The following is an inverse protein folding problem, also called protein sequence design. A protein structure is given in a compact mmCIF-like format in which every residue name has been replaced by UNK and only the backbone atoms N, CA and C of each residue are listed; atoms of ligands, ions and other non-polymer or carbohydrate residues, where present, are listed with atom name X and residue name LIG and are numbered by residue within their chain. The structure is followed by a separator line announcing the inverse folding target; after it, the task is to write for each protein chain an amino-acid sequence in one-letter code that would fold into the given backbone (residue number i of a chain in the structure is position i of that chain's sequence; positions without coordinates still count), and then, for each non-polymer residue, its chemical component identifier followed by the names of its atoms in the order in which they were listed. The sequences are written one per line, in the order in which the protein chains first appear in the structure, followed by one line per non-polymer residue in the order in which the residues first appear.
data_IF_749663145237
#
_entry.id   IF_749663145237
#
_cell.length_a   1.000
_cell.length_b   1.000
_cell.length_c   1.000
_cell.angle_alpha   90.00
_cell.angle_beta   90.00
_cell.angle_gamma   90.00
#
_symmetry.space_group_name_H-M   'P 1'
#
loop_
_entity.id
_entity.type
_entity.pdbx_description
1 polymer ?
#
# COMPACT_ATOMS: atom_id res chain seq x y z
N UNK A 1 10.87 24.33 -11.32
CA UNK A 1 9.09 24.45 -10.42
C UNK A 1 9.07 23.41 -9.72
N UNK A 2 8.43 23.54 -9.08
CA UNK A 2 8.16 22.38 -7.81
C UNK A 2 6.94 22.02 -8.42
N UNK A 3 7.19 20.25 -8.57
CA UNK A 3 5.80 19.79 -9.46
C UNK A 3 6.47 18.39 -8.89
N UNK A 4 5.17 17.48 -8.78
CA UNK A 4 4.99 15.84 -8.52
C UNK A 4 6.50 15.44 -9.30
N UNK A 5 6.32 15.42 -10.76
CA UNK A 5 7.46 15.15 -11.34
C UNK A 5 8.86 15.24 -11.14
N UNK A 6 9.19 16.91 -10.86
CA UNK A 6 10.53 17.64 -10.46
C UNK A 6 10.85 16.63 -9.12
N UNK A 7 9.80 16.62 -8.40
CA UNK A 7 10.29 15.92 -6.68
C UNK A 7 10.47 14.25 -6.84
N UNK A 8 9.75 13.50 -7.84
CA UNK A 8 10.04 12.69 -7.96
C UNK A 8 11.36 12.12 -8.68
N UNK A 9 11.58 12.68 -9.51
CA UNK A 9 13.37 12.81 -10.39
C UNK A 9 14.26 13.42 -9.43
N UNK A 10 14.32 13.84 -8.34
CA UNK A 10 15.33 14.54 -7.71
C UNK A 10 15.49 13.17 -6.57
N UNK A 11 14.70 12.40 -6.52
CA UNK A 11 14.63 11.18 -5.50
C UNK A 11 15.34 9.92 -6.83
N UNK A 12 15.00 9.91 -7.65
CA UNK A 12 15.47 8.61 -8.51
C UNK A 12 16.74 9.13 -9.31
N UNK A 13 17.20 10.49 -9.36
CA UNK A 13 18.63 10.76 -9.98
C UNK A 13 19.73 10.79 -8.62
N UNK A 14 19.70 10.31 -7.33
CA UNK A 14 20.17 10.62 -6.75
C UNK A 14 20.36 9.31 -6.03
N UNK A 15 21.47 8.73 -5.56
CA UNK A 15 21.71 7.16 -5.14
C UNK A 15 21.52 6.75 -3.97
N UNK A 16 21.41 7.84 -2.84
CA UNK A 16 21.17 7.74 -1.32
C UNK A 16 19.59 8.08 -1.15
N UNK A 17 18.87 8.71 -1.82
CA UNK A 17 17.24 8.93 -1.85
C UNK A 17 16.71 8.28 -2.60
N UNK A 18 17.52 7.37 -3.72
CA UNK A 18 16.72 6.14 -4.19
C UNK A 18 16.74 5.29 -3.25
N UNK A 19 17.99 4.62 -2.92
CA UNK A 19 18.21 3.45 -1.56
C UNK A 19 16.91 3.95 -1.01
N UNK A 20 16.89 4.87 0.06
CA UNK A 20 16.04 4.89 1.15
C UNK A 20 14.28 4.92 0.45
N UNK A 21 14.12 5.33 -0.56
CA UNK A 21 13.02 5.26 -1.51
C UNK A 21 12.45 3.63 -2.05
N UNK A 22 13.36 2.83 -2.42
CA UNK A 22 13.24 1.58 -2.50
C UNK A 22 13.43 0.67 -1.40
N UNK A 23 14.12 1.47 -0.56
CA UNK A 23 14.04 0.40 1.08
C UNK A 23 12.78 0.53 1.99
N UNK A 24 12.53 1.76 1.69
CA UNK A 24 11.23 1.89 3.00
C UNK A 24 9.95 0.95 1.34
N UNK A 25 9.83 1.38 0.62
CA UNK A 25 8.63 0.12 -0.36
C UNK A 25 9.13 -1.15 -0.24
N UNK A 26 10.23 -1.69 -0.85
CA UNK A 26 10.18 -3.06 -0.11
C UNK A 26 10.12 -3.96 1.14
N UNK A 27 10.40 -2.74 2.30
CA UNK A 27 10.06 -3.59 3.38
C UNK A 27 8.60 -3.39 3.59
N UNK A 28 7.81 -2.51 3.29
CA UNK A 28 6.30 -2.64 2.73
C UNK A 28 5.79 -3.86 2.49
N UNK A 29 6.04 -3.61 0.75
CA UNK A 29 5.42 -5.08 0.62
C UNK A 29 5.52 -6.46 1.04
N UNK A 30 6.74 -6.49 1.53
CA UNK A 30 7.49 -8.03 2.06
C UNK A 30 6.93 -8.04 3.01
N UNK A 31 6.08 -7.42 3.98
CA UNK A 31 5.53 -6.92 4.95
C UNK A 31 4.25 -7.19 4.81
N UNK A 32 3.60 -7.15 3.59
CA UNK A 32 2.07 -6.77 3.37
C UNK A 32 2.07 -8.44 2.62
N UNK A 33 3.18 -8.92 2.02
CA UNK A 33 3.52 -10.51 1.79
C UNK A 33 3.06 -11.75 3.02
N UNK A 34 3.67 -11.10 4.00
CA UNK A 34 3.62 -12.18 5.19
C UNK A 34 2.62 -12.05 5.64
N UNK A 35 1.48 -10.72 5.55
CA UNK A 35 0.44 -10.73 6.34
C UNK A 35 -0.41 -11.23 5.91
N UNK A 36 -0.58 -11.60 4.50
CA UNK A 36 -1.32 -11.91 3.66
C UNK A 36 -0.91 -13.43 3.88
N UNK A 37 0.01 -13.93 3.37
CA UNK A 37 0.57 -15.43 3.78
C UNK A 37 -0.12 -15.99 5.10
N UNK A 38 0.07 -15.34 6.09
CA UNK A 38 -0.76 -15.49 7.64
C UNK A 38 -2.15 -15.52 7.56
N UNK A 39 -2.61 -14.57 6.97
CA UNK A 39 -4.24 -14.79 7.05
C UNK A 39 -4.82 -15.76 5.73
N UNK A 40 -3.98 -15.87 4.78
CA UNK A 40 -4.41 -16.95 4.19
C UNK A 40 -4.45 -18.26 4.59
N UNK A 41 -3.07 -18.47 5.83
CA UNK A 41 -3.19 -20.02 6.31
C UNK A 41 -3.93 -20.04 7.14
N UNK A 42 -4.90 -19.15 8.12
CA UNK A 42 -5.29 -18.74 8.80
C UNK A 42 -7.16 -18.42 8.62
N UNK A 43 -7.16 -18.65 7.07
CA UNK A 43 -8.69 -18.28 6.84
C UNK A 43 -9.89 -18.96 8.01
N UNK A 44 -10.82 -18.08 8.08
CA UNK A 44 -11.88 -18.95 8.79
C UNK A 44 -12.36 -19.94 8.07
N UNK A 45 -12.69 -21.36 8.58
CA UNK A 45 -13.38 -22.40 8.19
C UNK A 45 -14.88 -21.85 7.28
N UNK A 46 -15.56 -20.68 7.40
CA UNK A 46 -16.67 -20.68 6.65
C UNK A 46 -16.26 -19.59 5.38
N UNK A 47 -15.19 -19.32 5.27
CA UNK A 47 -14.83 -18.10 4.23
C UNK A 47 -13.41 -18.91 3.68
N UNK A 48 -13.39 -20.20 3.70
CA UNK A 48 -12.12 -20.63 2.60
C UNK A 48 -11.51 -20.37 1.45
N UNK A 49 -12.84 -20.30 0.81
CA UNK A 49 -12.77 -20.14 -0.66
C UNK A 49 -12.06 -18.56 -0.90
N UNK A 50 -11.99 -17.44 0.08
CA UNK A 50 -10.71 -16.41 0.12
C UNK A 50 -9.45 -16.89 -0.05
N UNK A 51 -9.36 -18.01 0.60
CA UNK A 51 -8.00 -18.12 0.97
C UNK A 51 -6.96 -18.46 -0.39
N UNK A 52 -7.39 -19.28 -1.38
CA UNK A 52 -6.28 -18.48 -2.95
C UNK A 52 -6.37 -17.25 -2.79
N UNK A 53 -7.24 -16.53 -2.92
CA UNK A 53 -7.05 -14.53 -3.59
C UNK A 53 -6.36 -13.75 -2.33
N UNK A 54 -6.30 -14.47 -1.34
CA UNK A 54 -5.31 -13.81 -0.11
C UNK A 54 -4.06 -14.33 -0.79
N UNK A 55 -3.82 -15.35 -0.73
CA UNK A 55 -2.32 -16.25 -1.50
C UNK A 55 -1.98 -15.66 -1.98
N UNK A 56 -2.98 -14.82 -3.44
CA UNK A 56 -2.49 -14.58 -4.57
C UNK A 56 -1.81 -13.26 -4.14
N UNK A 57 -2.62 -12.34 -3.50
CA UNK A 57 -2.59 -11.00 -3.01
C UNK A 57 -1.60 -11.11 -2.33
N UNK A 58 -1.00 -11.78 -1.42
CA UNK A 58 0.43 -11.92 -0.75
C UNK A 58 1.47 -12.16 -1.48
N UNK A 59 1.29 -13.08 -2.40
CA UNK A 59 2.13 -13.52 -3.23
C UNK A 59 2.42 -12.15 -4.53
N UNK A 60 1.46 -11.35 -4.73
CA UNK A 60 1.91 -10.12 -5.78
C UNK A 60 3.00 -8.87 -5.10
N UNK A 61 2.57 -8.99 -3.89
CA UNK A 61 3.18 -7.67 -2.64
C UNK A 61 4.75 -8.76 -2.38
N UNK A 62 4.90 -10.22 -2.29
CA UNK A 62 6.29 -10.14 -2.33
C UNK A 62 6.81 -9.98 -3.44
N UNK A 63 6.19 -10.25 -4.42
CA UNK A 63 6.78 -9.50 -5.85
C UNK A 63 7.07 -8.75 -5.47
N UNK A 64 6.48 -7.52 -5.83
CA UNK A 64 6.64 -5.94 -5.53
C UNK A 64 7.41 -5.83 -4.61
N UNK A 65 7.94 -6.46 -3.29
CA UNK A 65 9.04 -6.26 -2.53
C UNK A 65 10.50 -6.54 -3.23
N UNK A 66 10.50 -8.15 -4.09
CA UNK A 66 11.58 -8.02 -4.93
C UNK A 66 11.66 -7.25 -6.18
N UNK A 67 10.83 -6.50 -6.51
CA UNK A 67 10.96 -5.85 -7.99
C UNK A 67 11.55 -4.64 -6.91
N UNK A 68 11.27 -4.07 -6.07
CA UNK A 68 11.93 -3.07 -5.33
C UNK A 68 13.75 -3.27 -5.13
N UNK A 69 13.92 -4.13 -4.80
CA UNK A 69 15.27 -4.78 -4.44
C UNK A 69 15.99 -4.97 -6.09
N UNK A 70 15.46 -5.91 -6.77
CA UNK A 70 16.07 -5.79 -7.70
C UNK A 70 16.05 -4.93 -8.58
N UNK A 71 15.87 -3.22 -8.12
CA UNK A 71 16.25 -1.87 -8.38
C UNK A 71 17.35 -1.37 -7.79
N UNK A 72 17.55 -1.63 -6.55
CA UNK A 72 18.33 -1.17 -5.89
C UNK A 72 19.50 -2.25 -6.72
N UNK A 73 19.58 -3.26 -6.45
CA UNK A 73 20.93 -4.34 -7.10
C UNK A 73 20.94 -3.82 -8.39
N UNK A 74 20.21 -3.23 -9.22
CA UNK A 74 20.91 -2.88 -10.63
C UNK A 74 21.41 -1.52 -10.67
N UNK A 75 21.30 -0.79 -9.92
CA UNK A 75 22.38 0.38 -9.48
C UNK A 75 23.03 -0.29 -8.78
N UNK A 76 23.96 -1.27 -8.15
CA UNK A 76 24.93 -1.63 -7.16
C UNK A 76 24.55 -1.35 -5.61
N UNK A 77 23.37 -1.27 -5.47
CA UNK A 77 22.98 -0.32 -4.13
C UNK A 77 22.59 -1.55 -3.02
N UNK A 78 22.78 -1.74 -1.61
CA UNK A 78 22.07 -2.53 -1.05
C UNK A 78 20.86 -1.96 -0.43
N UNK A 79 20.06 -2.70 0.07
CA UNK A 79 18.93 -2.00 1.36
C UNK A 79 19.67 -1.40 2.39
N UNK A 80 18.31 -0.63 3.26
CA UNK A 80 19.26 0.27 4.43
C UNK A 80 17.62 -0.17 5.00
N UNK A 81 18.27 0.04 6.65
CA UNK A 81 16.66 -0.25 7.48
C UNK A 81 15.88 0.54 7.49
N UNK A 82 14.76 0.73 7.62
CA UNK A 82 13.50 1.60 7.38
C UNK A 82 13.55 2.34 8.63
N UNK A 83 13.12 3.46 8.44
CA UNK A 83 13.07 4.43 9.37
C UNK A 83 11.79 4.32 10.21
N UNK A 84 11.75 4.21 11.38
CA UNK A 84 10.60 3.72 12.33
C UNK A 84 9.52 4.58 11.99
N UNK A 85 9.31 6.04 11.71
CA UNK A 85 8.60 6.89 11.41
C UNK A 85 7.94 6.66 10.02
N UNK A 86 8.72 5.86 8.75
CA UNK A 86 8.25 5.94 8.03
C UNK A 86 7.80 4.36 7.66
N UNK A 87 7.90 3.65 8.27
CA UNK A 87 6.99 2.52 8.55
C UNK A 87 5.45 2.39 8.39
N UNK A 88 5.21 2.80 7.38
CA UNK A 88 3.77 2.80 7.39
C UNK A 88 2.71 1.98 8.02
N UNK A 89 2.95 0.43 7.86
CA UNK A 89 2.45 -0.65 8.63
C UNK A 89 2.55 -0.90 9.61
N UNK A 90 3.40 -0.95 10.25
CA UNK A 90 3.83 -0.33 11.39
C UNK A 90 3.05 0.66 12.42
N UNK A 91 2.85 1.87 11.82
CA UNK A 91 2.23 3.27 12.30
C UNK A 91 0.33 2.49 12.25
N UNK A 92 0.34 2.08 11.46
CA UNK A 92 -1.53 1.74 11.37
C UNK A 92 -1.33 0.78 12.66
N UNK A 93 -1.20 -0.51 12.30
CA UNK A 93 -0.87 -1.45 13.25
C UNK A 93 -0.63 -0.60 15.03
N UNK A 94 0.11 0.17 15.17
CA UNK A 94 0.27 1.53 16.67
C UNK A 94 -1.33 1.93 16.87
N UNK A 95 -2.17 1.93 15.55
CA UNK A 95 -3.37 2.69 16.19
C UNK A 95 -4.46 1.85 15.87
N UNK A 96 -4.57 0.49 15.96
CA UNK A 96 -5.45 -0.08 15.84
C UNK A 96 -6.15 -1.20 14.98
N UNK A 97 -5.14 -0.73 14.00
CA UNK A 97 -5.60 -0.74 12.05
C UNK A 97 -5.20 -2.02 11.96
N UNK A 98 -6.03 -2.94 11.06
CA UNK A 98 -5.76 -3.85 10.54
C UNK A 98 -5.78 -5.40 11.42
N UNK A 99 -4.79 -6.48 10.89
CA UNK A 99 -4.80 -7.44 12.29
C UNK A 99 -3.67 -7.11 12.91
N UNK A 100 -3.30 -7.61 14.10
CA UNK A 100 -2.10 -6.98 14.55
C UNK A 100 -0.81 -8.64 14.63
N UNK A 101 0.43 -8.13 14.30
CA UNK A 101 0.71 -9.47 13.97
C UNK A 101 0.94 -10.43 15.03
N UNK A 102 0.81 -10.12 15.90
CA UNK A 102 0.64 -10.69 17.14
C UNK A 102 -0.07 -12.08 16.91
N UNK A 103 -1.58 -11.06 17.11
CA UNK A 103 -2.51 -12.51 16.34
C UNK A 103 -2.05 -12.91 14.94
N UNK A 104 -1.47 -12.74 13.97
CA UNK A 104 -0.84 -13.47 12.78
C UNK A 104 0.08 -14.26 13.08
N UNK A 105 0.79 -14.32 14.16
CA UNK A 105 1.85 -15.21 14.34
C UNK A 105 1.29 -16.45 15.26
N UNK A 106 0.03 -16.32 15.92
CA UNK A 106 -0.46 -17.76 15.95
C UNK A 106 -0.77 -18.67 15.28
N UNK A 107 -1.58 -19.75 15.59
CA UNK A 107 -2.23 -20.74 14.73
C UNK A 107 -3.21 -20.93 14.90
N UNK A 108 -4.25 -20.49 15.86
CA UNK A 108 -6.03 -20.77 15.97
C UNK A 108 -6.51 -19.49 14.92
N UNK A 109 -7.59 -20.18 14.29
CA UNK A 109 -8.48 -19.66 13.12
C UNK A 109 -8.27 -18.36 13.08
N UNK A 110 -8.55 -17.27 12.24
CA UNK A 110 -9.43 -16.47 12.28
C UNK A 110 -11.21 -16.27 12.02
N UNK A 111 -11.52 -15.24 12.87
CA UNK A 111 -12.80 -15.32 12.94
C UNK A 111 -13.51 -14.66 11.17
N UNK A 112 -14.66 -14.84 10.72
CA UNK A 112 -15.15 -14.10 9.68
C UNK A 112 -15.18 -12.50 10.27
N UNK A 113 -15.54 -12.03 11.76
CA UNK A 113 -14.73 -10.67 11.45
C UNK A 113 -13.66 -9.69 11.38
N UNK A 114 -12.67 -10.73 11.48
CA UNK A 114 -11.05 -10.96 11.29
C UNK A 114 -10.88 -10.94 10.14
N UNK A 115 -11.47 -11.25 9.06
CA UNK A 115 -11.42 -11.49 7.70
C UNK A 115 -12.13 -10.52 6.83
N UNK A 116 -13.17 -9.61 7.84
CA UNK A 116 -14.07 -8.52 6.95
C UNK A 116 -13.15 -7.31 7.41
N UNK A 117 -12.46 -7.61 8.74
CA UNK A 117 -11.26 -6.61 9.17
C UNK A 117 -10.19 -6.34 8.20
N UNK A 118 -9.57 -7.44 7.94
CA UNK A 118 -8.74 -7.12 6.65
C UNK A 118 -9.04 -7.11 5.21
N UNK A 119 -9.77 -7.12 5.03
CA UNK A 119 -10.50 -7.06 3.59
C UNK A 119 -11.14 -5.59 3.65
N UNK A 120 -11.75 -4.92 4.62
CA UNK A 120 -12.07 -3.67 4.61
C UNK A 120 -10.98 -2.71 4.89
N UNK A 121 -9.26 -2.91 5.65
CA UNK A 121 -8.35 -2.57 5.78
C UNK A 121 -7.65 -2.55 4.47
N UNK A 122 -7.26 -3.53 4.35
CA UNK A 122 -6.90 -3.94 2.85
C UNK A 122 -7.31 -2.89 1.70
N UNK A 123 -8.55 -2.82 1.24
CA UNK A 123 -9.01 -2.22 0.79
C UNK A 123 -8.59 -0.63 0.84
N UNK A 124 -8.67 0.07 1.63
CA UNK A 124 -8.06 1.47 2.04
C UNK A 124 -6.63 1.36 1.91
N UNK A 125 -5.87 0.57 2.23
CA UNK A 125 -4.49 1.03 1.51
C UNK A 125 -4.64 0.88 0.24
N UNK A 126 -5.01 -0.63 -0.11
CA UNK A 126 -4.87 -0.90 -1.62
C UNK A 126 -5.57 0.43 -2.47
N UNK A 127 -6.49 1.28 -1.92
CA UNK A 127 -7.35 2.79 -2.69
C UNK A 127 -5.55 3.91 -2.70
N UNK A 128 -5.34 3.99 -1.78
CA UNK A 128 -3.84 4.49 -1.40
C UNK A 128 -2.56 4.26 -2.31
N UNK A 129 -2.38 2.58 -2.62
CA UNK A 129 -1.51 2.26 -3.38
C UNK A 129 -1.97 2.71 -5.12
N UNK A 130 -2.86 2.41 -5.12
CA UNK A 130 -3.78 2.68 -6.60
C UNK A 130 -3.43 3.81 -6.43
N UNK A 131 -3.37 4.93 -6.17
CA UNK A 131 -3.17 6.25 -6.15
C UNK A 131 -2.23 6.63 -6.47
N UNK A 132 -1.32 6.46 -5.50
CA UNK A 132 -0.12 6.60 -5.50
C UNK A 132 0.85 5.75 -7.02
N UNK A 133 0.02 4.61 -7.70
CA UNK A 133 0.39 4.17 -8.36
C UNK A 133 0.41 4.53 -10.10
N UNK A 134 -1.16 5.08 -9.94
CA UNK A 134 -1.27 6.29 -11.10
C UNK A 134 -0.76 7.35 -11.38
N UNK A 135 0.08 7.70 -10.37
CA UNK A 135 0.85 9.57 -10.10
C UNK A 135 1.72 8.58 -10.82
N UNK A 136 2.64 7.89 -10.53
CA UNK A 136 3.72 7.34 -10.33
C UNK A 136 3.86 6.72 -12.18
N UNK A 137 2.83 5.75 -12.52
CA UNK A 137 2.60 5.54 -14.23
C UNK A 137 2.35 7.01 -15.01
N UNK A 138 1.80 8.10 -14.38
CA UNK A 138 1.69 9.77 -15.28
C UNK A 138 2.71 10.34 -15.50
N UNK A 139 4.06 9.73 -14.49
CA UNK A 139 5.04 10.70 -14.76
C UNK A 139 6.69 10.11 -15.17
N UNK A 140 5.92 8.38 -14.75
CA UNK A 140 7.05 7.53 -15.08
C UNK A 140 6.89 6.54 -15.54
N UNK A 141 5.84 6.21 -16.05
CA UNK A 141 5.55 4.79 -17.35
C UNK A 141 6.27 4.68 -18.41
N UNK A 142 6.94 5.30 -18.91
CA UNK A 142 7.74 5.63 -20.41
C UNK A 142 8.93 5.58 -19.17
N UNK A 143 9.31 5.72 -18.15
CA UNK A 143 10.99 6.24 -18.03
C UNK A 143 11.83 4.58 -17.76
N UNK A 144 12.87 4.46 -19.22
CA UNK A 144 13.11 3.76 -19.08
C UNK A 144 14.21 2.18 -18.75
N UNK A 145 14.03 2.73 -17.17
CA UNK A 145 14.60 1.59 -16.32
C UNK A 145 13.25 1.42 -15.15
N UNK A 146 11.85 2.37 -15.04
CA UNK A 146 11.20 2.13 -13.89
C UNK A 146 10.14 1.72 -14.50
N UNK A 147 9.69 2.31 -15.59
CA UNK A 147 8.30 2.02 -15.90
C UNK A 147 7.66 1.00 -16.14
N UNK A 148 8.70 -0.27 -16.69
CA UNK A 148 8.10 -1.49 -16.38
C UNK A 148 7.84 -2.16 -15.18
N UNK A 149 8.96 -1.91 -13.87
CA UNK A 149 8.47 -2.24 -12.54
C UNK A 149 7.25 -1.56 -12.23
N UNK A 150 6.94 -0.19 -12.41
CA UNK A 150 5.90 0.20 -12.21
C UNK A 150 4.45 0.03 -12.69
N UNK A 151 4.52 0.04 -14.19
CA UNK A 151 3.42 -0.69 -14.71
C UNK A 151 2.99 -1.94 -13.95
N UNK A 152 3.87 -3.15 -13.70
CA UNK A 152 3.69 -3.92 -13.16
C UNK A 152 2.69 -3.79 -11.92
N UNK A 153 3.29 -3.22 -10.80
CA UNK A 153 3.11 -3.18 -9.66
C UNK A 153 1.79 -2.47 -9.48
N UNK A 154 1.23 -1.09 -10.41
CA UNK A 154 0.18 -0.38 -10.96
C UNK A 154 -1.13 -1.21 -11.18
N UNK A 155 -1.19 -2.53 -12.43
CA UNK A 155 -1.81 -4.24 -12.35
C UNK A 155 -2.43 -4.52 -11.64
N UNK A 156 -1.47 -4.79 -10.27
CA UNK A 156 -1.52 -5.72 -9.40
C UNK A 156 -2.62 -5.18 -8.27
N UNK A 157 -2.20 -3.48 -7.81
CA UNK A 157 -3.05 -2.96 -6.97
C UNK A 157 -4.69 -2.54 -7.69
N UNK A 158 -4.58 -2.49 -8.72
CA UNK A 158 -5.71 -2.36 -9.42
C UNK A 158 -6.75 -3.45 -9.47
N UNK A 159 -5.87 -4.67 -9.20
CA UNK A 159 -6.20 -6.30 -8.91
C UNK A 159 -6.75 -6.02 -7.40
N UNK A 160 -5.83 -5.90 -6.80
CA UNK A 160 -5.77 -5.72 -5.74
C UNK A 160 -7.47 -4.97 -5.00
N UNK A 161 -7.31 -3.79 -5.26
CA UNK A 161 -8.43 -3.14 -5.37
C UNK A 161 -9.98 -3.58 -5.45
N UNK A 162 -9.77 -4.03 -7.09
CA UNK A 162 -11.01 -4.11 -7.27
C UNK A 162 -11.38 -5.79 -6.22
N UNK A 163 -10.20 -6.92 -6.28
CA UNK A 163 -10.89 -7.44 -5.14
C UNK A 163 -11.36 -7.30 -4.12
N UNK A 164 -10.66 -6.64 -3.13
CA UNK A 164 -11.17 -5.78 -1.98
C UNK A 164 -12.72 -5.53 -2.21
N UNK A 165 -13.07 -4.70 -3.46
CA UNK A 165 -14.21 -3.96 -3.53
C UNK A 165 -15.21 -5.44 -3.54
N UNK A 166 -15.14 -6.21 -4.41
CA UNK A 166 -16.01 -7.37 -4.72
C UNK A 166 -16.08 -8.40 -3.60
N UNK A 167 -15.51 -8.52 -2.72
CA UNK A 167 -15.38 -9.58 -2.11
C UNK A 167 -16.03 -9.02 -0.92
N UNK A 168 -16.14 -7.27 -0.32
CA UNK A 168 -16.73 -6.39 0.75
C UNK A 168 -18.26 -6.51 -0.19
N UNK A 169 -18.67 -6.35 -1.13
CA UNK A 169 -19.81 -5.92 -1.37
C UNK A 169 -20.72 -7.44 -1.91
N UNK A 170 -20.29 -8.68 -1.40
CA UNK A 170 -20.31 -9.83 -1.31
C UNK A 170 -20.84 -10.07 0.08
N UNK A 171 -19.98 -9.97 0.97
CA UNK A 171 -20.09 -10.05 2.30
C UNK A 171 -21.57 -8.83 2.79
N UNK A 172 -21.25 -7.88 2.22
CA UNK A 172 -21.89 -6.90 2.91
C UNK A 172 -23.62 -7.22 2.29
N UNK A 173 -23.94 -8.00 0.93
CA UNK A 173 -25.13 -8.85 0.52
C UNK A 173 -25.28 -9.74 1.72
N UNK A 174 -24.42 -10.43 2.41
CA UNK A 174 -24.92 -12.12 2.96
C UNK A 174 -24.49 -11.55 4.59
N UNK A 175 -25.08 -9.90 5.15
CA UNK A 175 -25.78 -9.34 6.35
C UNK A 175 -24.34 -8.70 6.80
N UNK A 176 -23.17 -8.48 6.36
CA UNK A 176 -21.75 -7.87 7.37
C UNK A 176 -21.72 -6.35 6.88
N UNK A 177 -22.54 -5.66 6.23
CA UNK A 177 -22.90 -4.25 5.67
C UNK A 177 -22.35 -3.59 6.96
N UNK A 178 -22.88 -3.50 8.11
CA UNK A 178 -22.77 -2.49 9.40
C UNK A 178 -21.29 -2.51 9.83
N UNK A 179 -20.96 -3.61 9.99
CA UNK A 179 -19.32 -3.88 9.94
C UNK A 179 -18.46 -3.65 9.10
N UNK A 180 -18.65 -3.59 7.79
CA UNK A 180 -17.69 -3.47 6.77
C UNK A 180 -17.80 -1.87 6.60
N UNK A 181 -18.94 -1.29 7.04
CA UNK A 181 -18.93 0.71 6.97
C UNK A 181 -18.08 0.72 8.26
N UNK A 182 -18.45 0.35 9.35
CA UNK A 182 -18.12 0.89 10.30
C UNK A 182 -16.38 1.14 10.00
N UNK A 183 -16.01 -0.23 10.07
CA UNK A 183 -14.23 -0.90 9.67
C UNK A 183 -13.43 0.21 8.63
N UNK A 184 -14.36 0.16 7.89
CA UNK A 184 -13.77 0.85 6.07
C UNK A 184 -13.68 2.58 6.98
N UNK A 185 -14.76 2.87 7.61
CA UNK A 185 -14.59 4.76 8.45
C UNK A 185 -13.71 4.89 9.18
N UNK A 186 -13.45 3.62 9.76
CA UNK A 186 -12.30 3.59 11.18
C UNK A 186 -10.39 3.41 10.09
N UNK A 187 -10.50 2.60 9.46
CA UNK A 187 -9.40 2.19 8.32
C UNK A 187 -8.80 3.80 7.85
N UNK A 188 -10.28 4.22 6.95
CA UNK A 188 -9.70 5.14 6.15
C UNK A 188 -9.17 6.58 7.07
N UNK A 189 -10.18 7.16 8.09
CA UNK A 189 -9.56 7.92 9.18
C UNK A 189 -8.32 8.03 9.45
N UNK A 190 -7.86 6.63 10.01
CA UNK A 190 -6.75 6.50 10.76
C UNK A 190 -5.34 6.33 9.38
N UNK A 191 -5.69 5.90 8.77
CA UNK A 191 -5.01 6.08 7.29
C UNK A 191 -4.38 7.24 6.89
N UNK A 192 -5.15 8.02 6.47
CA UNK A 192 -5.22 9.53 6.60
C UNK A 192 -4.05 10.30 7.36
N UNK A 193 -4.29 9.86 8.01
CA UNK A 193 -3.33 10.69 9.42
C UNK A 193 -2.01 9.90 9.11
N UNK A 194 -2.39 8.40 9.37
CA UNK A 194 -0.88 7.92 9.41
C UNK A 194 0.15 8.17 7.78
N UNK A 195 -0.97 8.42 6.60
CA UNK A 195 -0.02 8.56 5.60
C UNK A 195 0.27 10.31 5.45
N UNK A 196 -0.10 11.10 6.37
CA UNK A 196 0.28 12.50 6.14
C UNK A 196 1.40 12.44 7.35
N UNK A 197 1.94 11.75 8.35
CA UNK A 197 3.00 11.86 9.14
C UNK A 197 4.06 10.81 8.61
N UNK A 198 4.03 9.69 7.43
CA UNK A 198 4.89 9.36 6.97
C UNK A 198 5.70 9.82 5.58
N UNK A 199 4.47 10.50 5.08
CA UNK A 199 4.76 11.77 4.19
C UNK A 199 5.72 12.72 4.51
N UNK A 200 5.31 13.56 5.45
CA UNK A 200 6.18 14.39 6.28
C UNK A 200 7.60 13.53 7.08
N UNK A 201 7.42 12.43 7.25
CA UNK A 201 8.70 11.80 7.38
C UNK A 201 9.99 11.34 6.24
N UNK A 202 9.00 10.74 5.52
CA UNK A 202 10.01 10.69 3.89
C UNK A 202 10.30 12.10 3.39
N UNK A 203 9.34 12.80 3.74
CA UNK A 203 10.01 13.92 2.56
C UNK A 203 11.08 15.19 3.80
N UNK A 204 11.16 14.77 5.13
CA UNK A 204 12.27 15.09 6.00
C UNK A 204 13.53 14.43 5.55
N UNK A 205 13.31 13.19 5.45
CA UNK A 205 14.72 12.44 5.36
C UNK A 205 15.13 12.57 3.73
N UNK A 206 13.95 12.47 2.79
CA UNK A 206 14.81 13.21 1.42
C UNK A 206 14.75 14.61 1.03
N UNK A 207 14.59 15.49 2.03
CA UNK A 207 15.76 16.89 1.95
C UNK A 207 16.60 16.96 2.96
N UNK A 208 16.98 16.29 3.67
CA UNK A 208 18.19 16.26 3.96
C UNK A 208 19.29 15.50 3.32
N UNK A 209 18.78 14.07 2.44
CA UNK A 209 19.72 13.64 1.54
C UNK A 209 20.13 14.70 0.53
N UNK A 210 18.74 15.12 -0.36
CA UNK A 210 19.13 15.77 -1.47
C UNK A 210 19.25 17.48 -1.03
N UNK A 211 19.40 17.70 -0.04
CA UNK A 211 19.90 18.81 0.92
C UNK A 211 18.84 20.51 0.50
N UNK A 212 17.39 20.25 0.37
CA UNK A 212 16.63 21.19 -0.59
C UNK A 212 16.99 22.33 0.87
N UNK A 213 16.57 23.05 0.24
CA UNK A 213 16.58 24.56 0.71
C UNK A 213 15.08 24.88 2.09
N UNK A 214 15.59 25.51 3.42
CA UNK A 214 14.05 25.45 3.81
C UNK A 214 12.66 25.89 3.56
N UNK A 215 12.45 27.08 2.77
CA UNK A 215 11.68 27.39 1.60
C UNK A 215 10.61 26.03 1.26
N UNK A 216 11.68 24.95 0.39
CA UNK A 216 11.32 24.06 -0.26
C UNK A 216 10.39 22.96 0.15
N UNK A 217 11.45 22.77 1.53
CA UNK A 217 10.96 21.78 2.36
C UNK A 217 9.38 22.39 2.97
N UNK A 218 9.63 23.52 3.55
CA UNK A 218 8.21 24.04 4.23
C UNK A 218 6.89 24.18 3.30
N UNK A 219 7.26 24.36 1.84
CA UNK A 219 6.20 24.42 0.80
C UNK A 219 5.90 22.43 0.84
N UNK A 220 6.69 21.72 0.44
CA UNK A 220 6.17 20.38 0.94
C UNK A 220 5.05 20.25 1.71
N UNK A 221 5.39 20.26 3.05
CA UNK A 221 5.16 20.29 4.02
C UNK A 221 4.40 21.20 4.58
N UNK A 222 3.73 22.05 4.00
CA UNK A 222 2.50 22.88 3.90
C UNK A 222 1.54 22.13 2.22
N UNK A 223 1.80 21.32 1.55
CA UNK A 223 0.69 20.91 0.70
C UNK A 223 0.51 19.37 1.75
N UNK A 224 1.68 18.53 2.13
CA UNK A 224 1.06 17.77 2.81
C UNK A 224 -0.27 17.65 3.79
N UNK A 225 0.13 19.02 4.47
CA UNK A 225 -0.85 19.38 5.66
C UNK A 225 -2.12 19.68 4.98
N UNK A 226 -1.92 20.51 3.87
CA UNK A 226 -3.35 20.53 2.99
C UNK A 226 -4.41 19.70 2.54
N UNK A 227 -3.60 18.53 1.92
CA UNK A 227 -4.04 17.47 1.53
C UNK A 227 -4.37 16.58 2.76
N UNK A 228 -3.99 16.65 3.97
CA UNK A 228 -4.59 16.04 4.76
C UNK A 228 -6.17 16.89 5.87
N UNK A 229 -5.62 17.76 5.02
CA UNK A 229 -7.00 18.65 5.54
C UNK A 229 -8.47 18.25 4.31
N UNK A 230 -8.31 18.43 3.52
CA UNK A 230 -8.97 18.20 2.30
C UNK A 230 -9.75 16.04 2.23
N UNK A 231 -8.48 15.57 2.68
CA UNK A 231 -9.24 13.80 2.97
C UNK A 231 -9.83 14.05 3.96
N UNK A 232 -9.35 14.63 5.04
CA UNK A 232 -10.03 14.62 6.43
C UNK A 232 -11.43 14.99 6.33
N UNK A 233 -11.76 16.11 5.42
CA UNK A 233 -13.05 16.87 5.43
C UNK A 233 -14.17 16.24 4.16
N UNK A 234 -13.34 15.96 2.87
CA UNK A 234 -13.90 14.96 2.01
C UNK A 234 -13.20 13.87 0.99
N UNK A 235 -11.78 13.89 0.89
CA UNK A 235 -11.32 13.03 0.41
C UNK A 235 -11.54 11.62 0.86
N UNK A 236 -11.85 11.10 2.24
CA UNK A 236 -11.98 9.20 2.96
C UNK A 236 -12.83 9.02 2.28
N UNK A 237 -14.65 9.78 1.49
CA UNK A 237 -15.13 9.26 0.72
C UNK A 237 -14.99 8.31 -0.37
N UNK A 238 -14.16 8.45 -0.88
CA UNK A 238 -13.25 7.78 -2.07
C UNK A 238 -12.55 6.68 -1.15
N UNK A 239 -11.92 6.85 -0.35
CA UNK A 239 -11.72 5.32 0.37
C UNK A 239 -12.53 4.22 0.64
N UNK A 240 -14.10 5.05 1.40
CA UNK A 240 -14.97 4.10 1.98
C UNK A 240 -16.13 3.73 0.68
N UNK A 241 -16.18 4.24 -0.26
CA UNK A 241 -17.64 3.86 -1.37
C UNK A 241 -17.05 2.94 -2.00
N UNK A 242 -17.85 1.84 -1.63
CA UNK A 242 -17.83 0.59 -2.61
C UNK A 242 -18.68 0.70 -3.72
N UNK A 243 -18.09 0.09 -4.99
CA UNK A 243 -18.67 0.13 -6.34
C UNK A 243 -17.83 -1.39 -7.10
N UNK A 244 -18.73 -1.85 -7.60
CA UNK A 244 -18.55 -3.24 -8.41
C UNK A 244 -17.55 -2.78 -9.14
N UNK A 245 -16.66 -3.33 -9.43
CA UNK A 245 -15.16 -3.49 -10.14
C UNK A 245 -15.88 -3.65 -11.63
N UNK A 246 -14.98 -3.49 -12.35
CA UNK A 246 -15.09 -3.42 -14.23
C UNK A 246 -14.62 -5.06 -14.36
N UNK A 247 -13.51 -5.52 -13.85
CA UNK A 247 -12.82 -6.40 -14.07
C UNK A 247 -13.05 -7.52 -12.55
N UNK A 248 -13.95 -8.36 -12.34
CA UNK A 248 -14.50 -9.60 -11.40
C UNK A 248 -13.58 -10.08 -11.67
N UNK A 249 -13.13 -10.90 -10.33
CA UNK A 249 -12.47 -12.37 -10.12
C UNK A 249 -10.94 -11.67 -10.37
N UNK A 250 -10.87 -10.41 -9.95
CA UNK A 250 -9.07 -10.43 -10.57
C UNK A 250 -7.97 -10.93 -9.88
N UNK A 251 -8.21 -11.90 -8.94
CA UNK A 251 -7.59 -12.61 -8.24
C UNK A 251 -7.98 -14.20 -8.08
N UNK A 252 -8.79 -14.40 -9.08
CA UNK A 252 -9.39 -16.15 -8.83
C UNK A 252 -7.87 -17.01 -9.87
N UNK A 253 -7.51 -16.41 -10.48
CA UNK A 253 -6.00 -16.73 -11.27
C UNK A 253 -4.65 -17.46 -10.72
N UNK A 254 -4.21 -18.20 -10.93
CA UNK A 254 -2.59 -18.47 -10.34
C UNK A 254 -1.80 -17.08 -10.57
N UNK A 255 -1.02 -16.75 -9.52
CA UNK A 255 -0.16 -15.70 -9.54
C UNK A 255 0.87 -15.45 -10.67
N UNK A 256 1.14 -14.41 -10.96
CA UNK A 256 1.67 -14.17 -12.81
C UNK A 256 3.38 -13.81 -11.79
N UNK A 257 4.42 -15.15 -12.33
CA UNK A 257 5.83 -14.59 -11.75
C UNK A 257 5.89 -13.18 -12.49
N UNK A 258 6.92 -12.74 -11.19
CA UNK A 258 7.96 -11.75 -11.72
C UNK A 258 8.78 -11.72 -13.01
N UNK A 259 8.79 -10.38 -13.52
CA UNK A 259 10.29 -10.64 -14.66
C UNK A 259 11.74 -11.06 -14.19
N UNK A 260 12.36 -11.66 -15.20
CA UNK A 260 13.55 -11.90 -14.82
C UNK A 260 14.56 -10.15 -14.86
N UNK A 261 14.96 -9.81 -13.96
CA UNK A 261 15.97 -8.64 -14.51
C UNK A 261 17.47 -8.50 -14.22
#
# INVERSE_FOLDING_TARGET
MLTAKSLFQEIIDDDESFRLFCSIAASGESQGGWENARIAALVAPGMRELAPKITRHGADEDKHGRIFNALLKKRGLEPLPVPPETDYTMLLEQRGIGLAHDKLRGDEPLTESDIIVYLAHSRVTEQRAADQMDMLVTYFGDHPELGRAIHMIDNDETNHLAYCHEELLRLAREGHGRLIQRTLRESALAEIQVYRDVSLAVMSHMGRILRWPKPKAATLAAGIRGMYAYERVAGWHKMVNLRMPERRDALGGPATPAPAF
#
